data_IF_005799941718
#
_entry.id   IF_005799941718
#
_cell.length_a   1.000
_cell.length_b   1.000
_cell.length_c   1.000
_cell.angle_alpha   90.00
_cell.angle_beta   90.00
_cell.angle_gamma   90.00
#
_symmetry.space_group_name_H-M   'P 1'
#
loop_
_entity.id
_entity.type
_entity.pdbx_description
1 polymer ?
#
# COMPACT_ATOMS: atom_id res chain seq x y z
N UNK A 1 4.99 18.95 9.21
CA UNK A 1 5.64 18.36 8.13
C UNK A 1 4.89 17.65 7.07
N UNK A 2 4.36 17.69 6.11
CA UNK A 2 3.47 17.08 5.21
C UNK A 2 4.58 16.30 4.61
N UNK A 3 3.99 14.87 3.98
CA UNK A 3 4.56 13.73 3.70
C UNK A 3 5.21 14.49 2.27
N UNK A 4 6.47 14.12 1.20
CA UNK A 4 7.11 14.37 0.51
C UNK A 4 6.94 12.71 -0.54
N UNK A 5 7.35 13.23 -1.83
CA UNK A 5 8.06 12.13 -2.92
C UNK A 5 9.37 11.16 -2.03
N UNK A 6 9.87 12.08 -1.24
CA UNK A 6 11.71 11.49 -0.62
C UNK A 6 10.75 10.91 1.08
N UNK A 7 9.68 10.56 0.96
CA UNK A 7 9.50 9.66 2.26
C UNK A 7 8.88 8.68 1.52
N UNK A 8 8.78 8.64 0.37
CA UNK A 8 8.23 7.28 -0.72
C UNK A 8 9.51 6.21 -0.86
N UNK A 9 11.02 7.28 -0.50
CA UNK A 9 11.96 6.38 -0.99
C UNK A 9 12.37 6.21 0.35
N UNK A 10 12.11 6.87 1.60
CA UNK A 10 12.74 6.46 2.72
C UNK A 10 11.60 5.00 3.22
N UNK A 11 10.73 5.26 2.63
CA UNK A 11 10.04 4.20 3.44
C UNK A 11 10.50 3.03 2.74
N UNK A 12 10.77 3.02 1.33
CA UNK A 12 11.02 1.76 0.31
C UNK A 12 12.40 0.99 0.93
N UNK A 13 13.21 2.37 1.21
CA UNK A 13 14.67 1.86 1.77
C UNK A 13 14.21 0.84 3.35
N UNK A 14 13.28 1.52 4.22
CA UNK A 14 13.12 0.45 5.32
C UNK A 14 12.39 -0.65 4.98
N UNK A 15 11.33 -0.93 4.31
CA UNK A 15 10.87 -1.78 3.34
C UNK A 15 11.70 -3.10 2.66
N UNK A 16 12.92 -2.32 1.93
CA UNK A 16 13.81 -3.19 1.62
C UNK A 16 14.66 -4.10 3.00
N UNK A 17 15.29 -3.31 3.86
CA UNK A 17 15.79 -4.06 5.00
C UNK A 17 15.07 -4.80 5.54
N UNK A 18 13.51 -4.81 5.55
CA UNK A 18 12.81 -5.77 6.35
C UNK A 18 12.19 -6.64 5.70
N UNK A 19 13.04 -7.73 6.31
CA UNK A 19 12.36 -9.25 5.70
C UNK A 19 11.47 -10.00 5.92
N UNK A 20 10.16 -10.23 5.54
CA UNK A 20 9.04 -10.29 5.41
C UNK A 20 9.15 -11.78 6.34
N UNK A 21 8.55 -11.92 7.43
CA UNK A 21 8.50 -12.89 8.62
C UNK A 21 8.94 -12.52 9.70
N UNK A 22 10.42 -11.75 9.69
CA UNK A 22 10.79 -11.74 10.51
C UNK A 22 10.35 -10.55 11.91
N UNK A 23 10.97 -10.02 12.90
CA UNK A 23 10.61 -9.41 13.84
C UNK A 23 10.95 -8.29 13.07
N UNK A 24 9.71 -6.60 13.05
CA UNK A 24 10.35 -5.12 12.82
C UNK A 24 9.75 -4.60 13.31
N UNK A 25 10.23 -4.53 14.78
CA UNK A 25 9.91 -3.27 15.60
C UNK A 25 11.19 -2.13 15.48
N UNK A 26 11.69 -2.81 15.12
CA UNK A 26 12.62 -1.06 14.73
C UNK A 26 12.48 -0.45 14.09
N UNK A 27 12.28 -1.11 12.64
CA UNK A 27 11.45 -0.44 11.23
C UNK A 27 10.42 0.08 11.48
N UNK A 28 9.36 -0.74 12.58
CA UNK A 28 8.33 0.28 12.56
C UNK A 28 8.34 1.44 13.36
N UNK A 29 9.32 1.93 14.08
CA UNK A 29 10.38 3.07 14.41
C UNK A 29 10.27 4.05 14.11
N UNK A 30 10.87 3.50 12.44
CA UNK A 30 11.27 4.31 11.91
C UNK A 30 10.58 4.63 11.00
N UNK A 31 9.53 3.32 10.41
CA UNK A 31 8.34 4.35 9.75
C UNK A 31 7.42 5.27 10.50
N UNK A 32 6.99 4.79 11.59
CA UNK A 32 6.53 6.53 12.72
C UNK A 32 7.31 7.67 12.49
N UNK A 33 8.37 7.89 12.15
CA UNK A 33 9.16 8.80 11.83
C UNK A 33 8.83 9.71 10.78
N UNK A 34 8.11 9.05 9.87
CA UNK A 34 7.51 9.93 8.63
C UNK A 34 6.42 10.59 8.96
N UNK A 35 6.23 11.87 7.98
CA UNK A 35 5.33 12.78 7.95
C UNK A 35 3.64 12.28 7.95
N UNK A 36 3.10 12.34 8.88
CA UNK A 36 1.38 11.81 8.79
C UNK A 36 0.40 12.43 8.13
N UNK A 37 0.55 13.41 7.49
CA UNK A 37 -0.27 14.13 6.45
C UNK A 37 0.04 14.63 5.28
N UNK A 38 -0.91 14.87 3.93
CA UNK A 38 -0.12 15.24 2.95
C UNK A 38 -1.82 16.04 2.62
N UNK A 39 -1.59 17.57 2.01
CA UNK A 39 -2.77 17.71 1.51
C UNK A 39 -3.48 17.70 2.50
N UNK A 40 -4.09 17.89 3.37
CA UNK A 40 -5.45 17.52 4.67
C UNK A 40 -5.69 15.97 4.60
N UNK A 41 -5.03 14.50 3.97
CA UNK A 41 -5.10 13.67 4.36
C UNK A 41 -4.41 13.03 5.34
N UNK A 42 -4.79 12.26 6.26
CA UNK A 42 -3.86 11.27 7.10
C UNK A 42 -3.22 10.55 6.17
N UNK A 43 -1.89 10.18 6.37
CA UNK A 43 -1.08 9.48 5.68
C UNK A 43 -0.44 8.23 7.08
N UNK A 44 -0.51 6.81 6.80
CA UNK A 44 -0.66 5.91 7.73
C UNK A 44 0.69 4.86 6.76
N UNK A 45 1.36 4.51 7.02
CA UNK A 45 2.85 3.16 6.42
C UNK A 45 2.82 2.38 7.34
N UNK A 46 2.81 1.41 6.86
CA UNK A 46 2.99 0.32 8.00
C UNK A 46 3.90 -1.11 7.41
N UNK A 47 4.92 -1.94 7.80
CA UNK A 47 5.99 -2.89 7.44
C UNK A 47 5.34 -4.05 7.81
N UNK A 48 4.37 -4.07 8.53
CA UNK A 48 3.98 -5.42 9.77
C UNK A 48 3.12 -5.14 10.99
N UNK A 49 2.94 -5.58 11.98
CA UNK A 49 2.62 -5.54 13.17
C UNK A 49 3.06 -6.21 14.21
N UNK A 50 4.70 -6.08 14.57
CA UNK A 50 5.31 -6.85 15.28
C UNK A 50 6.01 -7.77 14.14
N UNK A 51 5.69 -8.75 13.12
CA UNK A 51 5.68 -9.33 12.46
C UNK A 51 6.32 -8.88 11.17
N UNK A 52 7.22 -8.48 9.93
CA UNK A 52 6.82 -7.99 8.64
C UNK A 52 6.25 -8.64 7.70
N UNK A 53 5.18 -7.75 6.75
CA UNK A 53 4.37 -8.27 6.08
C UNK A 53 4.74 -8.28 4.97
N UNK A 54 4.39 -9.18 3.96
CA UNK A 54 5.17 -9.15 2.99
C UNK A 54 4.63 -8.32 1.62
N UNK A 55 3.78 -7.56 1.58
CA UNK A 55 3.09 -6.28 1.21
C UNK A 55 3.52 -5.21 2.02
N UNK A 56 4.43 -4.59 2.73
CA UNK A 56 4.32 -3.37 3.37
C UNK A 56 3.75 -1.84 2.28
N UNK A 57 2.62 -1.00 2.94
CA UNK A 57 2.32 -0.10 2.39
C UNK A 57 2.21 1.17 3.01
N UNK A 58 1.63 2.27 1.92
CA UNK A 58 1.23 3.45 2.53
C UNK A 58 -0.18 3.92 1.97
N UNK A 59 -0.86 4.39 3.10
CA UNK A 59 -2.67 5.28 2.94
C UNK A 59 -2.67 6.08 3.09
N UNK A 60 -3.65 6.68 2.00
CA UNK A 60 -3.95 7.90 2.46
C UNK A 60 -5.30 8.51 2.56
N UNK A 61 -5.31 8.94 3.55
CA UNK A 61 -6.98 8.49 3.87
C UNK A 61 -7.53 10.04 4.43
N UNK A 62 -9.03 10.39 4.31
CA UNK A 62 -9.53 11.39 4.36
C UNK A 62 -11.01 11.34 4.02
N UNK A 63 -11.24 12.65 4.07
CA UNK A 63 -13.01 12.30 4.53
C UNK A 63 -13.80 11.52 5.48
N UNK A 64 -13.24 11.47 6.60
CA UNK A 64 -13.68 10.53 7.98
C UNK A 64 -13.75 8.87 7.29
N UNK A 65 -12.53 8.57 5.69
CA UNK A 65 -12.54 7.56 5.64
C UNK A 65 -11.08 7.07 6.79
N UNK A 66 -11.50 5.45 6.57
CA UNK A 66 -9.95 4.46 7.88
C UNK A 66 -9.77 3.66 6.82
N UNK A 67 -8.54 3.30 7.18
CA UNK A 67 -7.97 1.67 6.41
C UNK A 67 -9.10 0.67 6.37
N UNK A 68 -9.84 0.81 7.59
CA UNK A 68 -10.91 -0.63 7.62
C UNK A 68 -12.02 -0.35 6.91
N UNK A 69 -12.69 0.94 6.40
CA UNK A 69 -13.88 1.32 5.97
C UNK A 69 -13.50 2.70 5.08
N UNK A 70 -13.45 2.28 4.01
CA UNK A 70 -13.11 3.53 2.67
C UNK A 70 -13.25 3.10 1.82
N UNK A 71 -12.63 4.09 0.73
CA UNK A 71 -11.53 4.11 -0.92
C UNK A 71 -10.74 4.95 -0.20
N UNK A 72 -9.65 4.54 -0.48
CA UNK A 72 -8.26 5.77 -0.50
C UNK A 72 -7.04 5.67 -1.18
N UNK A 73 -6.31 6.24 -1.56
CA UNK A 73 -5.01 5.84 -2.57
C UNK A 73 -3.94 5.16 -1.54
N UNK A 74 -3.28 4.46 -2.63
CA UNK A 74 -2.84 3.13 -1.26
C UNK A 74 -1.52 2.77 -2.07
N UNK A 75 -0.12 2.95 -1.62
CA UNK A 75 0.80 2.57 -2.25
C UNK A 75 1.48 1.33 -1.67
N UNK A 76 1.82 0.63 -2.65
CA UNK A 76 1.57 -1.17 -1.99
C UNK A 76 3.15 -1.79 -2.87
N UNK A 77 3.74 -2.09 -1.61
CA UNK A 77 5.51 -3.00 -1.88
C UNK A 77 5.23 -4.01 -1.92
N UNK A 78 5.10 -5.15 -3.21
CA UNK A 78 5.44 -6.22 -2.98
C UNK A 78 6.59 -7.10 -3.15
N UNK A 79 7.10 -7.29 -2.13
CA UNK A 79 8.48 -7.52 -1.44
C UNK A 79 8.84 -8.36 -2.08
N UNK A 80 8.55 -9.42 -2.13
CA UNK A 80 8.76 -11.18 -3.16
C UNK A 80 9.23 -10.40 -4.49
N UNK A 81 8.75 -9.65 -5.56
CA UNK A 81 8.61 -9.55 -6.53
C UNK A 81 9.37 -8.18 -7.10
N UNK A 82 9.70 -7.31 -5.92
CA UNK A 82 10.37 -5.62 -6.26
C UNK A 82 9.37 -4.98 -6.78
N UNK A 83 7.78 -5.44 -6.58
CA UNK A 83 7.17 -4.10 -7.22
C UNK A 83 6.17 -3.27 -6.43
N UNK A 84 6.49 -1.40 -6.99
CA UNK A 84 5.73 -0.86 -6.45
C UNK A 84 4.26 -0.63 -7.06
N UNK A 85 3.14 -1.09 -6.58
CA UNK A 85 2.10 -0.25 -6.97
C UNK A 85 1.79 0.96 -6.17
N UNK A 86 0.68 1.88 -6.95
CA UNK A 86 0.24 3.00 -6.82
C UNK A 86 -1.33 2.76 -6.81
N UNK A 87 -2.67 2.40 -6.14
CA UNK A 87 -3.75 1.84 -6.02
C UNK A 87 -4.84 2.65 -5.25
N UNK A 88 -5.69 2.44 -5.26
CA UNK A 88 -7.04 2.97 -4.86
C UNK A 88 -7.31 1.55 -4.06
N UNK A 89 -7.33 1.63 -2.69
CA UNK A 89 -7.80 0.81 -1.88
C UNK A 89 -9.12 0.55 -1.35
N UNK A 90 -9.66 -0.38 -1.49
CA UNK A 90 -11.60 -0.59 -1.08
C UNK A 90 -11.53 -1.29 0.52
N UNK A 91 -11.65 -0.66 1.45
CA UNK A 91 -11.80 -1.19 2.66
C UNK A 91 -12.59 -3.09 2.62
N UNK A 92 -11.88 -4.24 2.58
CA UNK A 92 -12.56 -5.70 2.62
C UNK A 92 -13.18 -5.57 4.41
N UNK A 93 -12.95 -4.75 5.67
CA UNK A 93 -13.52 -5.06 6.44
C UNK A 93 -15.04 -4.58 6.75
N UNK A 94 -15.07 -3.59 6.20
CA UNK A 94 -16.59 -2.90 6.36
C UNK A 94 -16.65 -2.42 4.48
N UNK A 95 -17.87 -2.93 4.10
CA UNK A 95 -17.87 -2.17 2.37
C UNK A 95 -18.03 -0.75 2.37
N UNK A 96 -17.84 -0.29 1.54
CA UNK A 96 -17.94 1.14 1.63
C UNK A 96 -19.03 1.69 0.87
N UNK A 97 -20.07 2.73 1.57
CA UNK A 97 -21.41 3.04 0.52
C UNK A 97 -21.38 3.23 -0.91
N UNK A 98 -20.47 4.11 -1.14
CA UNK A 98 -20.31 4.41 -2.54
C UNK A 98 -19.09 3.04 -3.51
N UNK A 99 -19.72 2.37 -4.33
CA UNK A 99 -18.76 1.76 -5.61
C UNK A 99 -18.03 2.79 -6.55
N UNK A 100 -17.18 2.78 -6.63
CA UNK A 100 -16.44 3.21 -7.95
C UNK A 100 -16.86 2.36 -9.02
N UNK A 101 -17.49 3.26 -10.06
CA UNK A 101 -17.82 2.29 -11.43
C UNK A 101 -16.90 3.29 -12.40
N UNK A 102 -15.78 3.16 -12.14
CA UNK A 102 -15.02 3.87 -13.74
C UNK A 102 -14.60 2.79 -14.05
N UNK A 103 -14.84 3.18 -16.14
CA UNK A 103 -14.32 1.98 -17.34
C UNK A 103 -13.24 2.03 -17.57
N UNK A 104 -12.55 0.72 -17.27
CA UNK A 104 -11.46 0.88 -17.43
C UNK A 104 -10.38 -0.27 -16.34
N UNK A 105 -10.64 0.43 -15.46
CA UNK A 105 -10.01 -0.39 -14.06
C UNK A 105 -10.05 -1.72 -13.84
N UNK A 106 -8.73 -1.78 -13.46
CA UNK A 106 -8.08 -3.65 -13.11
C UNK A 106 -7.84 -3.20 -11.92
N UNK A 107 -8.23 -5.11 -11.12
CA UNK A 107 -7.93 -5.19 -10.04
C UNK A 107 -6.38 -5.26 -10.23
N UNK A 108 -5.74 -5.75 -8.85
CA UNK A 108 -4.23 -6.02 -9.00
C UNK A 108 -4.14 -7.28 -9.23
N UNK A 109 -5.03 -8.07 -9.06
CA UNK A 109 -5.24 -9.70 -9.33
C UNK A 109 -5.37 -9.98 -10.94
N UNK A 110 -5.94 -8.96 -11.83
CA UNK A 110 -5.90 -9.10 -13.00
C UNK A 110 -4.55 -8.42 -13.76
N UNK A 111 -4.09 -7.14 -13.28
CA UNK A 111 -2.93 -6.74 -13.59
C UNK A 111 -1.86 -7.89 -13.45
N UNK A 112 -1.29 -8.83 -12.19
CA UNK A 112 -0.25 -9.42 -12.11
C UNK A 112 -0.72 -11.04 -12.70
N UNK A 113 -1.88 -11.70 -13.58
CA UNK A 113 -2.55 -12.58 -14.19
C UNK A 113 -1.87 -11.86 -15.99
N UNK A 114 -2.16 -10.76 -16.38
CA UNK A 114 -2.09 -10.11 -17.28
C UNK A 114 -0.42 -10.44 -17.84
N UNK A 115 0.26 -9.56 -16.90
CA UNK A 115 1.37 -9.49 -16.83
C UNK A 115 2.31 -11.19 -16.93
N UNK A 116 1.70 -11.83 -16.40
CA UNK A 116 2.51 -12.82 -16.06
C UNK A 116 3.42 -13.06 -14.94
N UNK A 117 3.25 -12.66 -13.51
CA UNK A 117 3.56 -12.55 -12.38
C UNK A 117 3.26 -13.09 -11.46
N UNK A 118 3.54 -14.52 -11.27
CA UNK A 118 3.29 -14.93 -10.03
C UNK A 118 3.75 -14.58 -8.62
N UNK A 119 2.28 -14.12 -7.76
CA UNK A 119 2.89 -13.67 -6.48
C UNK A 119 2.41 -14.55 -5.68
N UNK A 120 3.44 -15.00 -4.49
CA UNK A 120 2.65 -15.85 -3.62
C UNK A 120 1.56 -14.98 -2.41
N UNK A 121 1.70 -14.26 -2.23
CA UNK A 121 0.51 -13.35 -1.39
C UNK A 121 0.27 -12.00 -1.60
N UNK A 122 -0.91 -12.37 -2.40
CA UNK A 122 -2.02 -11.20 -2.78
C UNK A 122 -2.69 -10.76 -1.58
N UNK A 123 -3.22 -9.75 -1.60
CA UNK A 123 -4.06 -9.02 -0.69
C UNK A 123 -5.39 -9.59 -1.18
N UNK A 124 -5.74 -10.42 -0.99
CA UNK A 124 -7.12 -11.06 -1.73
C UNK A 124 -8.52 -10.74 -0.90
N UNK A 125 -8.25 -9.74 -0.36
CA UNK A 125 -9.29 -9.31 0.67
C UNK A 125 -9.63 -7.83 0.16
N UNK A 126 -8.20 -7.40 -0.26
CA UNK A 126 -8.16 -5.65 -0.90
C UNK A 126 -8.89 -5.62 -2.41
N UNK A 127 -10.28 -5.61 -3.07
CA UNK A 127 -10.48 -4.88 -4.47
C UNK A 127 -10.11 -3.80 -4.33
N UNK A 128 -8.43 -3.58 -5.23
CA UNK A 128 -7.31 -2.63 -5.80
C UNK A 128 -7.88 -2.36 -6.91
N UNK A 129 -9.12 -1.12 -6.79
CA UNK A 129 -9.07 -0.53 -8.42
C UNK A 129 -7.04 -0.04 -8.91
N UNK A 130 -6.68 -0.27 -9.70
CA UNK A 130 -5.24 -0.28 -9.98
C UNK A 130 -5.37 0.62 -11.33
N UNK A 131 -4.61 2.08 -10.50
CA UNK A 131 -3.95 3.03 -11.59
C UNK A 131 -2.41 2.26 -11.54
N UNK A 132 -1.33 1.78 -12.08
CA UNK A 132 -0.54 1.92 -12.27
C UNK A 132 0.64 2.56 -12.97
N UNK A 133 0.92 3.44 -12.05
CA UNK A 133 2.04 4.55 -12.22
C UNK A 133 3.22 4.43 -12.32
N UNK A 134 3.93 3.38 -11.87
CA UNK A 134 5.20 2.55 -12.05
C UNK A 134 5.34 1.16 -11.66
N UNK A 135 5.68 0.28 -12.54
CA UNK A 135 6.95 -1.01 -12.33
C UNK A 135 8.10 -0.49 -11.74
N UNK A 136 8.90 -0.46 -10.66
CA UNK A 136 10.19 -0.61 -10.45
C UNK A 136 10.76 -1.99 -10.26
N UNK A 137 11.30 -2.55 -11.34
CA UNK A 137 11.76 -3.44 -11.28
C UNK A 137 13.78 -2.98 -10.62
N UNK A 138 13.53 -3.10 -9.13
CA UNK A 138 14.51 -2.95 -8.19
C UNK A 138 15.35 -4.41 -8.25
#
# INVERSE_FOLDING_TARGET
>A
MEFQKQNIIDFLNIALQTTPGSVCGNQTKEINKLPQSYKGLTVKASVGMGVATEIPWISFTGYNQKTSNGIYPVILFYHEKKILIVAFGISATNKPAEIWTLPGLKTIDQYFTEQKITQTKLEKNTMLHLYILYSLFI
#
